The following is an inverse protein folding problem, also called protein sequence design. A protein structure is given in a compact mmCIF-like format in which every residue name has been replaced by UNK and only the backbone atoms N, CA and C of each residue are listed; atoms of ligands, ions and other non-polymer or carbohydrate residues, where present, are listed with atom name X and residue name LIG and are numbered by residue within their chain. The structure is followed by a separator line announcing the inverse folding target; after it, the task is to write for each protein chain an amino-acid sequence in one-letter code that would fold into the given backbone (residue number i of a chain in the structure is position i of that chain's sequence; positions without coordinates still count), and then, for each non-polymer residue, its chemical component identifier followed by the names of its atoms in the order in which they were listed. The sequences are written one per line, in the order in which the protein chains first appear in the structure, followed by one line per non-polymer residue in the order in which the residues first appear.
data_IF_438048286652
#
_entry.id   IF_438048286652
#
_cell.length_a   1.000
_cell.length_b   1.000
_cell.length_c   1.000
_cell.angle_alpha   90.00
_cell.angle_beta   90.00
_cell.angle_gamma   90.00
#
_symmetry.space_group_name_H-M   'P 1'
#
loop_
_entity.id
_entity.type
_entity.pdbx_description
1 polymer ?
#
# COMPACT_ATOMS: atom_id res chain seq x y z
N UNK A 1 -28.19 -10.55 -8.84
CA UNK A 1 -27.95 -10.98 -7.37
C UNK A 1 -26.51 -9.73 -7.33
N UNK A 2 -26.48 -9.53 -6.43
CA UNK A 2 -25.13 -8.24 -6.12
C UNK A 2 -24.08 -8.89 -5.39
N UNK A 3 -23.62 -9.40 -6.67
CA UNK A 3 -22.28 -10.15 -6.55
C UNK A 3 -21.44 -9.97 -7.61
N UNK A 4 -20.25 -10.74 -7.38
CA UNK A 4 -19.46 -10.16 -8.68
C UNK A 4 -18.34 -11.95 -8.54
N UNK A 5 -18.54 -12.62 -9.75
CA UNK A 5 -17.55 -13.96 -9.99
C UNK A 5 -16.14 -13.50 -9.98
N UNK A 6 -15.54 -14.48 -9.36
CA UNK A 6 -13.74 -14.47 -9.59
C UNK A 6 -13.39 -14.23 -10.56
N UNK A 7 -14.02 -14.93 -12.08
CA UNK A 7 -13.97 -14.76 -13.11
C UNK A 7 -14.19 -13.14 -13.41
N UNK A 8 -15.31 -12.43 -13.27
CA UNK A 8 -15.55 -11.13 -13.22
C UNK A 8 -13.83 -10.04 -12.26
N UNK A 9 -13.47 -10.32 -11.53
CA UNK A 9 -12.56 -10.03 -10.88
C UNK A 9 -11.50 -10.08 -11.38
N UNK A 10 -10.82 -11.22 -11.81
CA UNK A 10 -9.66 -11.86 -12.73
C UNK A 10 -9.65 -10.94 -13.68
N UNK A 11 -10.79 -10.99 -14.76
CA UNK A 11 -10.86 -9.77 -15.91
C UNK A 11 -11.20 -8.46 -15.85
N UNK A 12 -11.62 -7.62 -14.48
CA UNK A 12 -11.18 -6.75 -14.11
C UNK A 12 -9.92 -6.47 -13.88
N UNK A 13 -8.87 -6.86 -13.07
CA UNK A 13 -7.76 -7.09 -12.39
C UNK A 13 -6.83 -7.13 -14.16
N UNK A 14 -7.08 -7.83 -14.89
CA UNK A 14 -6.32 -7.86 -15.83
C UNK A 14 -6.30 -6.86 -17.24
N UNK A 15 -7.91 -6.25 -17.26
CA UNK A 15 -8.00 -4.83 -17.73
C UNK A 15 -7.31 -3.52 -17.04
N UNK A 16 -7.37 -3.43 -15.40
CA UNK A 16 -6.87 -2.43 -15.03
C UNK A 16 -5.38 -2.20 -14.72
N UNK A 17 -5.01 -3.09 -14.80
CA UNK A 17 -3.47 -4.01 -14.60
C UNK A 17 -2.52 -3.56 -16.13
N UNK A 18 -3.28 -4.14 -17.08
CA UNK A 18 -2.69 -4.17 -17.93
C UNK A 18 -2.68 -2.59 -18.69
N UNK A 19 -2.79 -2.00 -18.21
CA UNK A 19 -2.92 -0.16 -19.12
C UNK A 19 -1.87 0.32 -17.81
N UNK A 20 -1.13 -0.39 -16.60
CA UNK A 20 0.05 0.18 -15.98
C UNK A 20 0.92 -0.78 -16.11
N UNK A 21 2.25 -0.09 -15.60
CA UNK A 21 3.42 -0.79 -16.24
C UNK A 21 4.01 -1.96 -15.58
N UNK A 22 4.83 -2.83 -16.08
CA UNK A 22 5.02 -4.23 -15.26
C UNK A 22 5.39 -3.85 -14.13
N UNK A 23 5.68 -3.13 -13.64
CA UNK A 23 6.71 -2.82 -12.53
C UNK A 23 5.35 -2.90 -11.37
N UNK A 24 4.36 -2.65 -11.28
CA UNK A 24 3.33 -2.35 -10.81
C UNK A 24 2.74 -4.02 -10.26
N UNK A 25 2.45 -4.99 -11.17
CA UNK A 25 2.14 -5.90 -11.44
C UNK A 25 3.08 -6.94 -10.12
N UNK A 26 4.91 -6.47 -10.63
CA UNK A 26 5.45 -7.27 -9.90
C UNK A 26 5.58 -6.40 -8.52
N UNK A 27 5.38 -5.66 -8.11
CA UNK A 27 4.95 -5.04 -7.29
C UNK A 27 3.85 -5.29 -6.30
N UNK A 28 3.00 -5.74 -6.64
CA UNK A 28 1.57 -6.45 -6.29
C UNK A 28 2.18 -7.86 -6.15
N UNK A 29 2.60 -8.71 -6.67
CA UNK A 29 3.29 -10.02 -6.51
C UNK A 29 3.75 -10.23 -5.34
N UNK A 30 4.99 -9.51 -4.98
CA UNK A 30 6.07 -8.94 -3.94
C UNK A 30 5.00 -8.71 -2.47
N UNK A 31 3.75 -8.10 -2.59
CA UNK A 31 3.31 -7.68 -1.61
C UNK A 31 2.58 -8.98 -1.11
N UNK A 32 2.18 -9.65 -1.87
CA UNK A 32 1.08 -11.10 -1.82
C UNK A 32 2.20 -12.16 -1.00
N UNK A 33 2.88 -11.66 -1.66
CA UNK A 33 4.24 -12.89 -1.18
C UNK A 33 4.83 -12.57 0.24
N UNK A 34 4.75 -11.62 0.56
CA UNK A 34 5.55 -10.83 1.85
C UNK A 34 4.10 -11.00 2.81
N UNK A 35 2.90 -10.91 2.80
CA UNK A 35 1.81 -11.26 3.89
C UNK A 35 1.97 -12.87 3.85
N UNK A 36 2.24 -13.75 2.62
CA UNK A 36 2.39 -15.16 3.06
C UNK A 36 3.14 -15.15 3.71
N UNK A 37 4.42 -14.48 3.81
CA UNK A 37 5.98 -15.21 4.34
C UNK A 37 5.81 -14.47 5.74
N UNK A 38 5.42 -13.18 6.16
CA UNK A 38 5.01 -12.64 7.29
C UNK A 38 4.26 -13.43 8.18
N UNK A 39 3.17 -14.22 7.48
CA UNK A 39 2.03 -15.30 8.08
C UNK A 39 2.50 -16.11 8.20
N UNK A 40 3.06 -16.93 7.55
CA UNK A 40 4.41 -18.12 7.90
C UNK A 40 4.95 -18.49 8.87
N UNK A 41 5.58 -17.02 9.34
CA UNK A 41 6.28 -16.81 10.71
C UNK A 41 5.55 -16.84 12.15
N UNK A 42 4.03 -16.43 11.83
CA UNK A 42 3.13 -16.48 12.77
C UNK A 42 2.42 -15.14 12.91
N UNK A 43 2.53 -14.14 12.26
CA UNK A 43 3.10 -12.80 12.16
C UNK A 43 1.23 -11.80 11.47
N UNK A 44 0.56 -12.99 11.21
CA UNK A 44 -0.38 -12.85 10.81
C UNK A 44 -1.36 -11.80 11.14
N UNK A 45 -1.99 -11.82 12.16
CA UNK A 45 -2.19 -10.84 13.09
C UNK A 45 -1.80 -9.31 13.41
N UNK A 46 -0.25 -9.42 13.17
CA UNK A 46 0.41 -8.50 13.07
C UNK A 46 0.73 -7.65 11.65
N UNK A 47 0.18 -7.47 10.45
CA UNK A 47 0.43 -7.54 9.16
C UNK A 47 -0.98 -7.06 8.97
N UNK A 48 -1.41 -5.74 8.30
CA UNK A 48 -2.24 -6.05 7.46
C UNK A 48 -2.54 -5.52 6.15
N UNK A 49 -3.43 -5.94 5.60
CA UNK A 49 -3.70 -5.39 4.10
C UNK A 49 -3.12 -4.20 3.95
N UNK A 50 -2.50 -3.85 2.75
CA UNK A 50 -2.74 -2.87 1.97
C UNK A 50 -3.90 -1.56 1.94
N UNK A 51 -3.27 -0.61 1.46
CA UNK A 51 -4.21 0.45 1.88
C UNK A 51 -4.08 1.18 0.60
N UNK A 52 -5.00 2.89 1.04
CA UNK A 52 -4.72 3.73 0.25
C UNK A 52 -4.51 5.23 1.26
N UNK A 53 -3.38 5.69 0.93
CA UNK A 53 -3.62 7.09 1.35
C UNK A 53 -3.39 8.23 0.48
N UNK A 54 -4.43 9.22 1.22
CA UNK A 54 -4.73 10.85 0.42
C UNK A 54 -4.17 11.63 1.48
N UNK A 55 -3.57 12.52 0.97
CA UNK A 55 -3.02 13.30 1.61
C UNK A 55 -3.41 15.01 0.93
N UNK A 56 -4.17 15.85 1.68
CA UNK A 56 -4.54 17.14 1.23
C UNK A 56 -3.36 17.92 0.63
N UNK A 57 -3.77 18.46 -0.76
CA UNK A 57 -3.40 19.76 -1.17
C UNK A 57 -3.04 20.69 -0.74
N UNK A 58 -2.68 21.19 -0.19
CA UNK A 58 -3.03 22.52 0.42
C UNK A 58 -1.81 23.25 -0.37
N UNK A 59 -2.21 23.86 -1.30
CA UNK A 59 -2.05 24.82 -2.45
C UNK A 59 -2.09 26.03 -0.96
N UNK A 60 -0.98 26.71 -0.59
CA UNK A 60 -0.94 27.89 0.64
C UNK A 60 -0.54 27.52 1.47
N UNK A 61 -0.95 26.60 2.13
CA UNK A 61 -0.57 26.29 3.71
C UNK A 61 0.28 25.34 3.55
N UNK A 62 1.87 25.31 4.06
CA UNK A 62 2.86 25.06 4.47
C UNK A 62 2.71 23.74 5.47
N UNK A 63 1.50 23.07 5.81
CA UNK A 63 1.54 22.24 6.88
C UNK A 63 0.96 20.79 5.73
N UNK A 64 2.61 20.48 5.79
CA UNK A 64 3.10 19.20 5.18
C UNK A 64 1.90 18.25 5.75
N UNK A 65 0.69 17.72 5.09
CA UNK A 65 0.02 16.27 5.31
C UNK A 65 -1.21 16.76 6.91
N UNK A 66 -1.78 17.68 7.04
CA UNK A 66 -2.90 18.43 8.11
C UNK A 66 -4.15 17.67 7.51
N UNK A 67 -3.95 17.10 6.58
CA UNK A 67 -5.07 16.17 6.16
C UNK A 67 -4.69 15.31 5.64
N UNK A 68 -4.19 13.81 6.49
CA UNK A 68 -4.13 12.77 5.61
C UNK A 68 -5.12 11.68 5.99
N UNK A 69 -5.66 10.27 5.33
CA UNK A 69 -6.20 9.78 5.72
C UNK A 69 -5.81 8.28 5.17
N UNK A 70 -5.66 6.98 5.96
CA UNK A 70 -5.61 5.81 5.34
C UNK A 70 -7.19 4.99 5.14
N UNK A 71 -7.29 4.83 3.56
CA UNK A 71 -8.38 3.63 3.70
C UNK A 71 -8.03 2.45 3.38
N UNK A 72 -8.95 1.47 4.46
CA UNK A 72 -8.52 -0.27 3.92
C UNK A 72 -9.88 -0.42 3.18
N UNK A 73 -10.29 -1.24 2.19
CA UNK A 73 -11.18 -1.79 1.72
C UNK A 73 -11.72 -2.50 2.38
N UNK A 74 -12.48 -3.58 2.50
CA UNK A 74 -13.24 -4.39 3.11
C UNK A 74 -12.88 -5.63 1.59
N UNK A 75 -12.33 -6.77 1.94
CA UNK A 75 -12.04 -7.68 0.70
C UNK A 75 -13.27 -8.08 0.09
N UNK A 76 -14.11 -8.23 -0.65
CA UNK A 76 -15.25 -8.73 -1.73
C UNK A 76 -14.83 -10.12 -1.95
N UNK A 77 -16.05 -10.84 -1.21
CA UNK A 77 -15.63 -12.24 -1.46
C UNK A 77 -16.53 -12.75 -3.10
N UNK A 78 -16.12 -13.66 -3.33
CA UNK A 78 -17.23 -13.91 -5.12
C UNK A 78 -17.94 -14.73 -4.99
N UNK A 79 -18.94 -14.76 -5.69
CA UNK A 79 -20.34 -14.84 -5.39
C UNK A 79 -21.15 -14.91 -4.10
N UNK A 80 -20.44 -14.00 -3.00
CA UNK A 80 -21.53 -13.46 -2.25
C UNK A 80 -21.92 -12.34 -2.65
N UNK A 81 -23.55 -12.13 -1.84
CA UNK A 81 -24.24 -11.25 -2.07
C UNK A 81 -23.90 -9.68 -1.43
N UNK A 82 -23.92 -8.63 -1.69
CA UNK A 82 -23.20 -7.39 -1.40
C UNK A 82 -24.44 -6.38 -1.44
N UNK A 83 -25.58 -7.00 -1.64
CA UNK A 83 -26.76 -5.83 -1.82
C UNK A 83 -26.67 -4.41 -1.05
N UNK A 84 -27.17 -3.18 -0.74
CA UNK A 84 -27.55 -2.13 0.07
C UNK A 84 -28.03 -2.05 1.18
N UNK A 85 -28.76 -3.46 1.52
CA UNK A 85 -29.47 -3.88 2.84
C UNK A 85 -29.07 -4.65 3.56
N UNK A 86 -27.80 -5.13 3.19
CA UNK A 86 -26.52 -5.92 4.12
C UNK A 86 -26.08 -5.20 5.26
N UNK A 87 -26.28 -6.00 6.32
CA UNK A 87 -25.35 -5.34 7.58
C UNK A 87 -24.22 -5.18 6.99
N UNK A 88 -23.98 -3.92 7.55
CA UNK A 88 -22.11 -3.79 6.84
C UNK A 88 -21.24 -4.01 8.41
N UNK A 89 -19.85 -4.84 8.18
CA UNK A 89 -18.99 -5.90 9.07
C UNK A 89 -18.70 -4.29 9.34
N UNK A 90 -18.41 -5.23 10.77
CA UNK A 90 -17.61 -4.49 11.59
C UNK A 90 -15.74 -4.81 10.93
N UNK A 91 -15.23 -3.52 11.38
CA UNK A 91 -13.84 -3.99 10.92
C UNK A 91 -13.07 -4.66 11.81
N UNK A 92 -12.24 -5.46 11.77
CA UNK A 92 -11.27 -6.75 12.63
C UNK A 92 -10.53 -5.49 13.47
N UNK A 93 -11.04 -6.07 15.15
CA UNK A 93 -10.33 -5.63 15.84
C UNK A 93 -8.73 -5.39 15.86
N UNK A 94 -7.78 -5.79 14.99
CA UNK A 94 -6.74 -6.35 15.35
C UNK A 94 -6.40 -5.08 14.13
N UNK A 95 -7.14 -4.60 13.01
CA UNK A 95 -6.90 -3.24 12.46
C UNK A 95 -7.06 -2.22 12.89
N UNK A 96 -8.53 -2.03 14.23
CA UNK A 96 -8.36 -0.95 14.81
C UNK A 96 -7.19 -0.64 15.68
N UNK A 97 -6.66 -1.44 15.82
CA UNK A 97 -5.12 -1.55 16.96
C UNK A 97 -4.56 -0.96 16.42
N UNK A 98 -4.12 -0.97 15.16
CA UNK A 98 -3.29 -0.98 14.30
C UNK A 98 -3.36 0.83 14.04
N UNK A 99 -4.70 1.15 13.82
CA UNK A 99 -5.02 2.28 13.43
C UNK A 99 -5.19 3.56 14.56
N UNK A 100 -5.37 2.98 15.92
CA UNK A 100 -5.33 4.12 16.61
C UNK A 100 -3.87 4.43 16.89
N UNK A 101 -2.87 3.85 16.64
CA UNK A 101 -1.38 4.45 16.20
C UNK A 101 -1.11 5.81 15.50
N UNK A 102 -2.10 5.47 14.83
CA UNK A 102 -2.00 6.78 13.40
C UNK A 102 -3.29 7.47 14.01
N UNK A 103 -4.10 7.15 14.41
CA UNK A 103 -4.89 8.46 15.40
C UNK A 103 -4.06 9.58 16.30
N UNK A 104 -3.11 8.61 16.96
CA UNK A 104 -2.39 9.42 17.70
C UNK A 104 -1.13 10.37 17.20
N UNK A 105 -1.01 10.27 15.97
CA UNK A 105 0.12 10.78 15.55
C UNK A 105 -0.95 11.87 14.25
N UNK A 106 -1.96 11.89 14.78
CA UNK A 106 -2.79 12.80 13.33
C UNK A 106 -3.49 12.15 12.15
N UNK A 107 -3.14 11.18 11.87
CA UNK A 107 -3.37 10.24 10.71
C UNK A 107 -4.66 9.37 10.65
N UNK A 108 -6.13 10.22 10.09
CA UNK A 108 -6.71 9.58 10.02
C UNK A 108 -7.33 8.11 9.75
N UNK A 109 -7.92 6.77 9.60
CA UNK A 109 -7.77 6.00 9.30
C UNK A 109 -9.44 5.28 9.23
N UNK A 110 -9.76 4.92 7.97
CA UNK A 110 -11.19 4.26 7.64
C UNK A 110 -10.91 3.13 7.73
N UNK A 111 -11.96 2.14 7.45
CA UNK A 111 -12.23 1.00 6.80
C UNK A 111 -13.94 1.20 6.08
N UNK A 112 -13.44 1.01 4.67
CA UNK A 112 -14.38 1.03 3.95
C UNK A 112 -15.29 -0.56 3.27
N UNK A 113 -16.49 -0.60 3.34
CA UNK A 113 -17.28 -1.45 3.54
C UNK A 113 -18.03 -1.22 2.20
N UNK A 114 -18.27 -2.23 1.10
CA UNK A 114 -18.37 -2.31 -0.19
C UNK A 114 -20.17 -2.60 -0.21
N UNK A 115 -20.56 -1.84 -1.63
CA UNK A 115 -21.72 -2.35 -1.86
C UNK A 115 -22.05 -2.55 -3.33
N UNK A 116 -22.31 -3.41 -3.92
CA UNK A 116 -22.27 -3.84 -5.21
C UNK A 116 -23.67 -3.54 -5.92
N UNK A 117 -23.44 -2.81 -7.05
CA UNK A 117 -24.32 -2.19 -8.03
C UNK A 117 -24.93 -3.21 -9.21
N UNK A 118 -25.78 -3.81 -9.34
CA UNK A 118 -25.84 -5.16 -10.39
C UNK A 118 -25.44 -4.05 -11.70
N UNK A 119 -26.07 -2.78 -11.93
CA UNK A 119 -26.45 -1.84 -13.33
C UNK A 119 -25.36 -1.31 -14.11
N UNK A 120 -24.25 -1.73 -12.98
CA UNK A 120 -22.76 -0.95 -13.06
C UNK A 120 -21.53 -2.55 -14.00
N UNK A 121 -20.33 -2.18 -14.37
CA UNK A 121 -19.85 -2.47 -14.74
C UNK A 121 -18.45 -2.44 -14.03
N UNK A 122 -17.54 -3.98 -13.57
CA UNK A 122 -15.82 -3.97 -13.83
C UNK A 122 -15.66 -2.82 -12.16
N UNK A 123 -14.73 -2.05 -11.61
CA UNK A 123 -14.74 -1.85 -10.55
C UNK A 123 -16.11 -0.49 -10.15
N UNK A 124 -16.43 0.21 -11.32
CA UNK A 124 -17.56 0.68 -10.52
C UNK A 124 -18.95 0.15 -10.32
N UNK A 125 -19.00 -0.85 -10.30
CA UNK A 125 -19.70 -1.74 -9.60
C UNK A 125 -19.91 -1.78 -8.00
N UNK A 126 -18.66 -1.57 -7.23
CA UNK A 126 -18.52 -1.37 -5.97
C UNK A 126 -18.84 0.12 -5.91
N UNK A 127 -19.75 0.09 -5.04
CA UNK A 127 -19.44 1.18 -3.92
C UNK A 127 -19.33 1.32 -2.57
N UNK A 128 -19.08 2.68 -2.28
CA UNK A 128 -18.23 2.26 -0.18
C UNK A 128 -18.98 3.37 0.28
N UNK A 129 -19.18 2.55 1.55
CA UNK A 129 -19.43 3.38 2.79
C UNK A 129 -17.97 3.08 4.05
N UNK A 130 -17.61 4.20 4.69
CA UNK A 130 -16.73 4.46 5.48
C UNK A 130 -17.28 4.15 6.72
N UNK A 131 -15.92 4.04 7.76
CA UNK A 131 -15.94 3.86 9.30
C UNK A 131 -14.52 4.46 9.57
N UNK A 132 -14.56 5.18 10.95
CA UNK A 132 -13.06 5.70 11.16
C UNK A 132 -13.04 4.68 12.01
N UNK A 133 -11.50 4.55 11.94
CA UNK A 133 -10.88 3.56 12.89
C UNK A 133 -9.58 4.01 13.73
N UNK A 134 -9.39 3.51 14.64
CA UNK A 134 -8.26 3.74 15.72
C UNK A 134 -9.09 4.79 17.10
N UNK A 135 -10.25 4.88 16.76
CA UNK A 135 -11.66 5.68 17.95
C UNK A 135 -11.29 4.36 19.11
N UNK A 136 -11.89 5.06 20.38
CA UNK A 136 -12.26 4.08 21.28
C UNK A 136 -13.32 3.44 21.15
N UNK A 137 -14.35 4.05 20.34
CA UNK A 137 -15.88 3.64 20.13
C UNK A 137 -15.78 3.32 18.40
N UNK A 138 -16.76 2.61 17.78
CA UNK A 138 -16.92 2.57 16.89
C UNK A 138 -17.82 3.21 16.21
N UNK A 139 -17.34 3.61 15.31
CA UNK A 139 -17.80 4.94 14.35
C UNK A 139 -19.18 4.25 13.96
N UNK A 140 -20.47 5.17 13.63
CA UNK A 140 -21.39 4.41 12.12
C UNK A 140 -21.06 4.82 10.88
N UNK A 141 -21.10 3.85 10.09
CA UNK A 141 -20.66 4.02 8.34
C UNK A 141 -20.90 5.38 8.06
N UNK A 142 -20.26 6.40 7.29
CA UNK A 142 -21.05 7.24 6.21
C UNK A 142 -20.53 6.99 5.18
N UNK A 143 -21.24 8.03 3.93
CA UNK A 143 -20.89 7.55 2.69
C UNK A 143 -19.43 8.02 2.15
N UNK A 144 -18.46 7.10 1.53
CA UNK A 144 -17.67 7.43 1.23
C UNK A 144 -16.59 8.88 1.12
N UNK A 145 -17.35 9.79 0.10
CA UNK A 145 -17.15 10.95 -0.32
C UNK A 145 -17.31 12.33 0.88
N UNK A 146 -18.10 11.54 2.35
CA UNK A 146 -17.91 12.11 3.26
C UNK A 146 -16.52 12.55 4.31
N UNK A 147 -15.95 10.71 4.08
CA UNK A 147 -14.74 10.65 4.65
C UNK A 147 -13.56 11.24 4.01
N UNK A 148 -14.18 12.30 3.03
CA UNK A 148 -12.98 12.87 1.97
C UNK A 148 -13.31 14.29 2.45
N UNK A 149 -14.04 14.94 3.11
CA UNK A 149 -14.46 16.04 3.60
C UNK A 149 -12.96 16.98 3.61
N UNK A 150 -12.43 18.00 2.90
CA UNK A 150 -11.27 18.57 3.32
C UNK A 150 -10.05 18.18 2.67
N UNK A 151 -9.97 17.33 1.65
CA UNK A 151 -9.17 16.65 0.45
C UNK A 151 -9.73 17.57 -0.43
N UNK A 152 -8.64 18.23 -1.14
CA UNK A 152 -8.59 18.77 -2.40
C UNK A 152 -8.15 18.12 -3.52
N UNK A 153 -9.49 17.95 -4.67
CA UNK A 153 -9.30 17.40 -5.83
C UNK A 153 -7.78 17.76 -6.58
N UNK A 154 -6.98 16.42 -6.85
CA UNK A 154 -5.56 16.97 -7.83
C UNK A 154 -5.55 16.01 -8.52
N UNK A 155 -5.40 16.08 -10.33
CA UNK A 155 -5.40 15.06 -11.18
C UNK A 155 -3.59 15.70 -11.45
N UNK A 156 -2.99 14.10 -11.45
CA UNK A 156 -1.59 13.94 -11.67
C UNK A 156 -1.53 12.84 -13.34
N UNK A 157 -1.19 13.72 -14.57
CA UNK A 157 -0.99 13.23 -15.83
C UNK A 157 -0.08 12.25 -15.53
N UNK A 158 -0.67 11.13 -15.67
CA UNK A 158 0.33 9.91 -15.77
C UNK A 158 0.40 9.36 -17.26
N UNK A 159 1.64 8.86 -17.50
CA UNK A 159 2.51 8.77 -19.28
C UNK A 159 2.07 7.11 -18.82
N UNK A 160 0.63 6.20 -18.67
CA UNK A 160 0.62 5.07 -19.03
C UNK A 160 1.45 4.48 -20.55
N UNK A 161 2.28 3.42 -20.22
CA UNK A 161 3.20 2.78 -21.40
C UNK A 161 2.02 1.80 -21.54
N UNK A 162 1.34 1.54 -23.13
CA UNK A 162 0.61 0.40 -22.73
C UNK A 162 1.47 -0.76 -22.64
N UNK A 163 1.18 -1.77 -21.80
CA UNK A 163 1.77 -2.67 -21.37
C UNK A 163 0.65 -3.95 -21.31
N UNK A 164 1.13 -5.11 -21.76
CA UNK A 164 -0.09 -5.80 -21.59
C UNK A 164 0.68 -6.80 -19.98
N UNK A 165 0.34 -6.73 -18.92
CA UNK A 165 1.09 -7.35 -17.58
C UNK A 165 -0.18 -8.76 -17.97
N UNK A 166 0.75 -9.87 -17.70
CA UNK A 166 0.14 -10.87 -17.22
C UNK A 166 -0.42 -11.12 -15.70
N UNK A 167 -1.77 -10.80 -15.79
CA UNK A 167 -2.09 -11.22 -14.16
C UNK A 167 -2.34 -12.82 -13.82
N UNK A 168 -2.24 -13.85 -14.58
CA UNK A 168 -2.03 -15.00 -14.65
C UNK A 168 -1.44 -15.31 -12.93
N UNK A 169 0.02 -14.37 -12.89
CA UNK A 169 0.57 -15.42 -11.65
C UNK A 169 -0.25 -14.86 -10.20
N UNK A 170 -1.16 -13.90 -10.25
CA UNK A 170 -1.59 -13.54 -9.33
C UNK A 170 -2.19 -14.78 -9.05
N UNK A 171 -1.91 -15.34 -7.42
CA UNK A 171 -2.78 -16.59 -6.72
C UNK A 171 -4.22 -15.85 -7.16
N UNK A 172 -5.11 -17.30 -7.08
CA UNK A 172 -6.64 -16.97 -6.76
C UNK A 172 -6.92 -16.41 -5.83
N UNK A 173 -6.76 -17.40 -4.53
CA UNK A 173 -6.40 -16.75 -3.00
C UNK A 173 -6.19 -15.11 -2.28
N UNK A 174 -5.91 -14.86 -3.94
CA UNK A 174 -5.16 -12.90 -3.39
C UNK A 174 -6.17 -12.16 -4.81
N UNK A 175 -6.67 -12.97 -5.67
CA UNK A 175 -7.41 -12.03 -6.45
C UNK A 175 -8.98 -11.43 -5.81
N UNK A 176 -9.60 -11.64 -5.35
CA UNK A 176 -10.56 -10.56 -3.83
C UNK A 176 -9.82 -9.26 -3.42
N UNK A 177 -8.86 -9.38 -2.67
CA UNK A 177 -8.27 -8.64 -2.03
C UNK A 177 -7.38 -7.55 -3.21
N UNK A 178 -7.34 -8.26 -4.07
CA UNK A 178 -6.57 -6.98 -4.75
C UNK A 178 -7.65 -6.50 -5.88
N UNK A 179 -8.59 -7.00 -6.38
CA UNK A 179 -9.71 -6.87 -7.04
C UNK A 179 -10.35 -5.34 -5.61
N UNK A 180 -10.57 -5.83 -4.46
CA UNK A 180 -11.31 -4.39 -3.94
C UNK A 180 -9.93 -4.00 -3.46
N UNK A 181 -8.60 -3.81 -3.34
CA UNK A 181 -8.16 -2.53 -3.29
C UNK A 181 -7.65 -1.64 -4.64
N UNK A 182 -8.32 -2.53 -5.95
CA UNK A 182 -8.13 -1.62 -7.19
C UNK A 182 -9.75 -0.90 -7.09
N UNK A 183 -10.41 -1.62 -6.69
CA UNK A 183 -12.34 -1.05 -7.03
C UNK A 183 -11.90 0.10 -5.77
N UNK A 184 -11.73 0.19 -4.63
CA UNK A 184 -11.38 1.47 -3.85
C UNK A 184 -10.18 2.61 -4.80
N UNK A 185 -9.33 2.24 -5.16
CA UNK A 185 -8.50 2.95 -6.14
C UNK A 185 -9.52 3.99 -7.30
N UNK A 186 -10.69 3.04 -7.42
CA UNK A 186 -11.15 3.86 -8.85
C UNK A 186 -11.99 4.72 -8.39
N UNK A 187 -12.49 4.43 -6.89
CA UNK A 187 -13.81 5.53 -6.36
C UNK A 187 -12.98 6.80 -6.10
N UNK A 188 -11.65 6.66 -5.33
CA UNK A 188 -10.74 8.05 -5.53
C UNK A 188 -10.66 8.80 -6.46
N UNK A 189 -10.99 7.77 -8.06
CA UNK A 189 -10.33 9.43 -9.27
C UNK A 189 -12.00 9.61 -9.50
N UNK A 190 -13.13 9.77 -9.27
CA UNK A 190 -14.22 10.19 -9.12
C UNK A 190 -13.95 11.87 -9.12
N UNK A 191 -14.36 12.79 -9.36
CA UNK A 191 -13.81 13.77 -9.46
C UNK A 191 -13.45 15.11 -8.72
N UNK A 192 -13.58 14.28 -7.41
CA UNK A 192 -12.76 15.06 -6.18
C UNK A 192 -11.70 14.45 -5.46
N UNK A 193 -10.72 13.68 -6.31
CA UNK A 193 -9.22 13.38 -5.49
C UNK A 193 -8.37 13.51 -5.80
N UNK A 194 -7.06 14.19 -5.09
CA UNK A 194 -5.90 13.44 -5.29
C UNK A 194 -5.74 11.95 -5.92
N UNK A 195 -4.50 12.10 -6.00
CA UNK A 195 -4.28 10.42 -6.39
C UNK A 195 -3.89 9.69 -5.14
N UNK A 196 -4.50 8.42 -5.05
CA UNK A 196 -4.37 8.09 -3.76
C UNK A 196 -2.60 7.26 -3.86
N UNK A 197 -1.63 7.49 -2.70
CA UNK A 197 -0.66 6.89 -2.45
C UNK A 197 -0.73 5.17 -2.22
N UNK A 198 -0.48 4.64 -2.38
CA UNK A 198 -0.60 2.99 -2.32
C UNK A 198 0.25 3.32 -0.70
N UNK A 199 -0.30 1.89 0.28
CA UNK A 199 0.48 1.53 1.57
C UNK A 199 0.87 0.79 1.02
N UNK A 200 1.94 -0.51 1.28
CA UNK A 200 1.70 -1.90 0.76
C UNK A 200 1.36 -2.87 1.93
N UNK A 201 1.18 -2.21 3.22
CA UNK A 201 0.63 -2.60 4.62
C UNK A 201 1.30 -1.69 5.54
N UNK A 202 1.01 -2.13 6.74
CA UNK A 202 1.11 -2.06 8.25
C UNK A 202 2.04 -3.25 9.10
N UNK A 203 2.69 -3.27 9.68
CA UNK A 203 3.10 -3.95 10.85
C UNK A 203 3.18 -3.38 11.96
N UNK A 204 2.52 -4.33 12.55
CA UNK A 204 2.50 -4.22 14.46
C UNK A 204 3.38 -4.13 15.27
N UNK A 205 4.49 -3.73 15.65
CA UNK A 205 5.58 -4.21 16.34
C UNK A 205 5.37 -4.77 17.79
N UNK A 206 6.25 -4.45 18.61
CA UNK A 206 6.08 -4.18 20.43
C UNK A 206 5.33 -3.15 20.47
N UNK A 207 6.28 -2.33 20.28
CA UNK A 207 6.03 -1.09 20.64
C UNK A 207 5.51 0.17 19.39
N UNK A 208 5.45 -0.38 18.16
CA UNK A 208 5.35 0.63 16.99
C UNK A 208 4.87 0.12 16.03
N UNK A 209 3.96 1.09 15.48
CA UNK A 209 3.05 0.45 14.37
C UNK A 209 4.32 0.93 13.25
N UNK A 210 5.26 0.41 12.01
CA UNK A 210 5.53 0.06 10.95
C UNK A 210 4.73 0.67 10.11
N UNK A 211 4.48 1.79 8.72
CA UNK A 211 4.13 1.64 7.73
C UNK A 211 5.01 1.39 6.95
N UNK A 212 5.06 0.57 5.81
CA UNK A 212 5.76 -0.38 5.24
C UNK A 212 5.54 0.08 4.05
N UNK A 213 7.04 -0.07 3.28
CA UNK A 213 7.28 -0.07 1.41
C UNK A 213 8.16 -1.40 0.92
N UNK A 214 7.31 -2.04 0.26
CA UNK A 214 7.86 -3.58 -0.35
C UNK A 214 8.27 -3.11 -1.64
N UNK A 215 9.65 -3.64 -1.75
CA UNK A 215 9.76 -3.32 -3.40
C UNK A 215 10.84 -4.45 -3.71
N UNK A 216 10.79 -5.24 -5.05
CA UNK A 216 11.64 -6.49 -4.88
C UNK A 216 12.56 -5.32 -5.88
N UNK A 217 13.81 -6.21 -5.43
CA UNK A 217 15.27 -5.82 -6.22
C UNK A 217 16.06 -6.57 -6.06
N UNK A 218 17.14 -6.84 -7.18
CA UNK A 218 18.27 -7.70 -7.50
C UNK A 218 19.32 -7.07 -6.76
N UNK A 219 20.83 -7.25 -6.16
CA UNK A 219 21.12 -6.71 -5.56
C UNK A 219 22.45 -5.53 -6.68
N UNK A 220 23.12 -4.67 -6.27
CA UNK A 220 23.68 -4.07 -7.42
C UNK A 220 24.87 -3.51 -6.48
N UNK A 221 25.87 -3.47 -7.37
CA UNK A 221 27.28 -3.03 -6.31
C UNK A 221 28.13 -1.86 -6.91
N UNK A 222 28.52 -0.66 -5.99
CA UNK A 222 28.87 0.28 -6.34
C UNK A 222 30.52 -0.06 -5.37
N UNK A 223 31.49 0.46 -6.26
CA UNK A 223 32.94 0.40 -5.74
C UNK A 223 32.85 1.46 -4.46
N UNK A 224 32.42 2.13 -4.04
CA UNK A 224 32.40 3.36 -3.08
C UNK A 224 32.08 2.35 -1.37
N UNK A 225 30.74 1.49 -1.59
CA UNK A 225 29.81 1.90 -0.84
C UNK A 225 29.63 -0.07 -0.86
N UNK A 226 29.78 -1.18 -1.37
CA UNK A 226 29.98 -2.33 -2.01
C UNK A 226 28.59 -2.85 -2.37
N UNK A 227 28.13 -3.53 -1.91
CA UNK A 227 26.29 -4.07 -2.55
C UNK A 227 25.72 -3.46 -1.70
N UNK A 228 24.67 -2.72 -2.21
CA UNK A 228 23.39 -2.04 -2.03
C UNK A 228 22.17 -2.34 -2.32
N UNK A 229 20.66 -2.18 -1.82
CA UNK A 229 19.39 -1.80 -2.26
C UNK A 229 19.40 0.01 -2.16
N UNK A 230 18.66 0.07 -3.71
CA UNK A 230 18.29 1.46 -4.18
C UNK A 230 16.58 1.63 -3.46
N UNK A 231 16.13 2.77 -3.13
CA UNK A 231 15.05 3.04 -3.00
C UNK A 231 14.80 4.44 -3.82
N UNK A 232 14.03 4.10 -4.33
CA UNK A 232 13.30 5.99 -5.03
C UNK A 232 13.15 6.63 -4.10
N UNK A 233 13.52 8.29 -4.27
CA UNK A 233 13.10 9.28 -3.52
C UNK A 233 11.57 9.16 -3.52
N UNK A 234 10.74 9.43 -4.32
CA UNK A 234 9.07 9.30 -3.49
C UNK A 234 8.60 8.09 -2.71
N UNK A 235 9.19 7.09 -2.63
CA UNK A 235 9.01 6.09 -1.39
C UNK A 235 10.03 6.70 -0.34
N UNK A 236 10.94 7.13 -0.47
CA UNK A 236 11.65 7.51 0.75
C UNK A 236 10.73 8.91 1.74
N UNK A 237 10.45 9.63 0.76
CA UNK A 237 9.87 10.44 1.47
C UNK A 237 8.60 10.24 2.12
N UNK A 238 7.76 9.36 1.39
CA UNK A 238 6.76 8.85 1.73
C UNK A 238 7.03 7.86 3.22
N UNK A 239 7.94 7.13 3.01
CA UNK A 239 8.50 6.60 4.68
C UNK A 239 8.89 7.74 5.56
N UNK A 240 9.98 8.49 5.31
CA UNK A 240 10.32 9.97 6.18
C UNK A 240 8.97 10.53 6.71
N UNK A 241 8.12 10.89 5.72
CA UNK A 241 6.66 11.50 6.53
C UNK A 241 5.97 10.60 7.57
N UNK A 242 6.20 9.78 7.40
CA UNK A 242 5.53 8.98 8.49
C UNK A 242 6.27 9.11 9.57
N UNK A 243 7.90 8.74 9.28
CA UNK A 243 8.74 8.60 10.85
C UNK A 243 8.96 9.81 11.46
N UNK A 244 8.74 11.31 10.50
CA UNK A 244 8.47 12.37 11.22
C UNK A 244 7.34 12.53 11.75
N UNK A 245 6.19 12.59 11.96
CA UNK A 245 5.28 12.70 12.42
C UNK A 245 5.32 13.06 14.20
N UNK A 246 5.44 13.57 14.80
CA UNK A 246 5.52 14.01 16.21
C UNK A 246 6.71 13.58 16.53
N UNK A 247 7.97 12.98 15.82
CA UNK A 247 9.17 12.58 16.07
C UNK A 247 9.19 11.20 16.17
N UNK A 248 8.42 10.13 16.04
CA UNK A 248 7.91 9.16 15.99
C UNK A 248 9.00 8.44 14.28
N UNK A 249 10.01 8.38 14.70
CA UNK A 249 10.55 7.23 13.69
C UNK A 249 10.34 5.88 13.13
N UNK A 250 9.37 5.95 13.19
CA UNK A 250 8.69 4.76 12.86
C UNK A 250 8.02 4.23 11.29
N UNK A 251 8.40 3.52 10.38
CA UNK A 251 8.47 3.19 9.01
C UNK A 251 9.58 2.17 8.75
N UNK A 252 9.10 1.40 7.91
CA UNK A 252 9.97 0.35 7.37
C UNK A 252 10.31 0.05 6.29
N UNK A 253 11.46 0.14 5.10
CA UNK A 253 12.01 -0.32 4.22
C UNK A 253 11.96 -2.12 3.73
N UNK A 254 11.14 -2.43 2.80
CA UNK A 254 11.61 -4.32 3.01
C UNK A 254 11.61 -4.66 1.64
N UNK A 255 12.89 -5.08 1.51
CA UNK A 255 13.06 -5.77 -0.06
C UNK A 255 13.13 -7.15 0.01
N UNK A 256 12.34 -7.53 -0.88
CA UNK A 256 12.25 -8.62 -1.28
C UNK A 256 13.45 -9.07 -2.69
N UNK A 257 14.73 -9.50 -1.78
CA UNK A 257 16.06 -9.69 -2.95
C UNK A 257 15.78 -10.87 -3.62
N UNK A 258 15.60 -10.65 -4.95
CA UNK A 258 15.61 -11.35 -6.09
C UNK A 258 17.17 -11.95 -6.50
N UNK A 259 16.94 -12.96 -7.20
CA UNK A 259 18.28 -13.18 -8.19
C UNK A 259 18.56 -12.50 -9.44
N UNK A 260 17.42 -12.60 -10.30
CA UNK A 260 17.33 -12.19 -11.42
C UNK A 260 16.32 -11.18 -11.76
N UNK A 261 16.05 -10.34 -13.16
CA UNK A 261 14.76 -9.81 -13.59
C UNK A 261 13.40 -11.02 -14.14
N UNK A 262 14.09 -11.82 -14.58
CA UNK A 262 13.50 -12.64 -15.49
C UNK A 262 13.02 -13.78 -14.31
N UNK A 263 13.73 -14.31 -13.93
CA UNK A 263 13.34 -15.95 -13.00
C UNK A 263 12.94 -15.47 -12.07
N UNK A 264 13.19 -14.08 -11.48
CA UNK A 264 12.71 -13.31 -10.01
C UNK A 264 12.16 -14.27 -9.13
N UNK A 265 13.19 -15.44 -8.85
CA UNK A 265 13.52 -16.08 -7.59
C UNK A 265 13.84 -15.53 -6.35
N UNK A 266 13.26 -15.76 -4.77
CA UNK A 266 13.21 -15.56 -4.06
C UNK A 266 14.60 -16.03 -3.92
N UNK A 267 15.49 -14.83 -3.36
CA UNK A 267 16.64 -14.80 -2.60
C UNK A 267 16.89 -14.75 -1.44
N UNK A 268 16.47 -13.81 -0.55
CA UNK A 268 16.04 -13.51 0.77
C UNK A 268 15.05 -12.39 0.62
N UNK A 269 14.26 -12.32 2.25
CA UNK A 269 13.61 -11.12 2.69
C UNK A 269 14.46 -9.92 3.41
N UNK A 270 14.50 -8.62 3.08
CA UNK A 270 15.74 -7.72 4.28
C UNK A 270 14.53 -6.94 4.55
N UNK A 271 14.36 -6.02 5.52
CA UNK A 271 14.10 -4.97 6.11
C UNK A 271 15.16 -4.47 6.83
N UNK A 272 14.88 -2.99 6.59
CA UNK A 272 15.61 -1.68 7.11
C UNK A 272 14.37 -0.91 8.29
N UNK A 273 14.58 -0.27 9.20
CA UNK A 273 13.65 0.92 10.22
C UNK A 273 14.01 2.10 9.39
N UNK A 274 13.42 2.90 9.32
CA UNK A 274 13.28 4.34 8.65
C UNK A 274 14.38 5.34 9.22
N UNK A 275 14.58 4.80 10.57
CA UNK A 275 16.29 5.40 11.66
C UNK A 275 17.31 4.86 11.29
N UNK A 276 17.20 3.66 10.90
CA UNK A 276 18.53 3.06 10.27
C UNK A 276 18.71 3.40 9.09
N UNK A 277 17.37 3.47 8.22
CA UNK A 277 17.88 3.85 7.19
C UNK A 277 18.17 5.33 6.64
N UNK A 278 17.73 6.03 7.46
CA UNK A 278 18.04 7.21 7.67
C UNK A 278 19.79 8.00 8.10
N UNK A 279 20.27 6.76 8.56
CA UNK A 279 21.68 7.14 9.29
C UNK A 279 22.75 6.58 8.20
N UNK A 280 22.34 5.91 7.55
CA UNK A 280 23.22 5.01 6.33
C UNK A 280 23.16 5.27 5.09
N UNK A 281 21.60 5.91 4.76
CA UNK A 281 21.51 6.26 3.20
C UNK A 281 22.51 7.16 2.93
N UNK A 282 23.38 6.82 1.69
CA UNK A 282 23.78 7.71 0.48
C UNK A 282 22.94 9.20 0.14
N UNK A 283 22.99 9.92 0.84
CA UNK A 283 22.20 11.57 0.45
C UNK A 283 22.98 11.52 -1.28
N UNK A 284 23.45 11.29 -1.73
CA UNK A 284 24.16 11.57 -3.13
C UNK A 284 23.07 10.64 -4.08
N UNK A 285 22.38 11.09 -4.57
CA UNK A 285 20.99 10.92 -5.58
C UNK A 285 22.31 10.35 -6.91
N UNK A 286 21.64 9.20 -7.28
CA UNK A 286 21.99 8.44 -8.39
C UNK A 286 20.58 8.59 -9.40
N UNK A 287 20.75 8.43 -10.66
CA UNK A 287 19.84 8.10 -11.54
C UNK A 287 19.07 7.05 -11.82
N UNK A 288 17.92 6.74 -10.96
CA UNK A 288 17.34 5.63 -10.83
C UNK A 288 16.24 5.35 -12.36
N UNK A 289 15.76 4.08 -12.42
CA UNK A 289 14.65 3.77 -12.91
C UNK A 289 13.37 4.80 -14.24
N UNK A 290 12.77 4.49 -14.77
CA UNK A 290 12.38 5.43 -15.11
C UNK A 290 10.50 5.27 -14.17
N UNK A 291 10.38 6.78 -14.33
CA UNK A 291 9.13 6.99 -13.57
C UNK A 291 8.05 6.28 -13.82
N UNK A 292 6.51 6.86 -13.47
CA UNK A 292 5.65 6.38 -13.80
C UNK A 292 5.09 7.86 -14.70
N UNK A 293 5.80 8.78 -14.30
CA UNK A 293 5.59 10.22 -14.95
C UNK A 293 6.17 10.16 -17.02
N UNK A 294 7.15 9.26 -16.55
CA UNK A 294 8.02 9.44 -17.64
C UNK A 294 9.80 9.62 -17.76
N UNK A 295 9.75 10.26 -16.47
CA UNK A 295 10.92 10.64 -16.20
C UNK A 295 12.27 9.84 -15.69
N UNK A 296 13.23 10.11 -15.62
CA UNK A 296 13.99 9.59 -14.28
C UNK A 296 13.91 9.24 -13.10
N UNK A 297 13.88 8.62 -12.50
CA UNK A 297 13.34 8.38 -10.67
C UNK A 297 15.19 8.82 -10.49
N UNK A 298 15.13 10.11 -9.07
CA UNK A 298 16.36 9.76 -8.39
C UNK A 298 16.44 8.66 -7.31
N UNK A 299 17.58 7.97 -7.24
CA UNK A 299 17.76 6.69 -6.09
C UNK A 299 18.52 6.84 -5.27
N UNK A 300 18.12 6.80 -3.98
CA UNK A 300 19.23 6.44 -2.51
C UNK A 300 19.84 5.20 -2.86
N UNK A 301 21.01 4.80 -2.42
CA UNK A 301 21.58 3.90 -2.08
C UNK A 301 21.71 3.56 -0.68
N UNK A 302 21.21 2.36 -0.02
CA UNK A 302 21.82 1.92 1.29
C UNK A 302 22.27 0.54 1.38
N UNK A 303 23.88 0.52 1.77
CA UNK A 303 24.36 -0.79 1.79
C UNK A 303 23.80 -2.22 2.40
N UNK A 304 23.73 -2.99 1.86
CA UNK A 304 22.98 -4.48 2.17
C UNK A 304 23.56 -4.77 3.73
N UNK A 305 24.64 -4.65 4.00
CA UNK A 305 24.82 -4.78 5.63
C UNK A 305 24.12 -4.20 6.54
N UNK A 306 23.34 -3.17 6.46
CA UNK A 306 22.51 -2.18 7.38
C UNK A 306 20.74 -2.61 7.29
N UNK A 307 20.89 -3.61 6.05
CA UNK A 307 18.97 -4.26 6.70
C UNK A 307 19.79 -5.65 7.41
N UNK A 308 18.68 -5.73 8.11
CA UNK A 308 18.08 -7.16 8.86
C UNK A 308 17.29 -8.23 7.80
N UNK A 309 17.55 -9.44 8.13
CA UNK A 309 17.19 -10.70 7.16
C UNK A 309 15.51 -10.23 7.85
N UNK A 310 14.79 -10.45 7.19
CA UNK A 310 13.31 -10.58 7.38
C UNK A 310 12.89 -12.04 8.04
N UNK A 311 12.88 -11.94 9.62
CA UNK A 311 13.19 -13.49 10.13
C UNK A 311 12.09 -13.21 11.80
N UNK A 312 11.74 -14.11 12.33
CA UNK A 312 10.80 -14.66 13.42
C UNK A 312 11.42 -13.61 14.17
N UNK A 313 12.85 -13.72 14.52
CA UNK A 313 13.59 -13.08 15.75
C UNK A 313 13.74 -11.86 15.73
N UNK A 314 14.49 -11.05 14.75
CA UNK A 314 14.20 -9.93 13.84
C UNK A 314 12.80 -8.86 14.11
N UNK A 315 12.06 -9.87 13.54
CA UNK A 315 10.41 -9.16 13.88
C UNK A 315 9.91 -8.76 15.37
N UNK A 316 10.16 -10.16 16.15
CA UNK A 316 9.91 -9.98 17.50
C UNK A 316 10.56 -9.12 18.40
N UNK A 317 11.65 -8.06 17.66
CA UNK A 317 12.68 -7.48 18.48
C UNK A 317 12.12 -6.43 18.00
N UNK A 318 10.85 -5.96 17.11
CA UNK A 318 9.93 -4.56 17.05
C UNK A 318 9.13 -4.30 17.79
#
# INVERSE_FOLDING_TARGET
MASISLEEMKSYLSKTLSSINRNKVNGLLAEIDFRRYVSNLGFSSRVSCGGWIVRSDARGDFDFGQNTAVFFPETIQPDVNYNADRHLPEPHRGLHTICATFHQIGIRSYFCAATINENQSGGKRASWQSTELGLPEIQPYMPFPDSLQGFNPRRRPYKYERFHADTSNIPEHAVPEEFSKESLRVAFNSPFYAEPSDVDGLFWGREKTYPIEIKEKTRANDSSIGDFFGIDVGPFVKLAFYAARRGNLHSMFVVREIDDETTRNLVKWHFITFEQMARYASWVFRPGGRSMTGGRSATIRIPINQFKILDADNLRSL
#
